data_IF_543264808128
#
_entry.id   IF_543264808128
#
_cell.length_a   1.000
_cell.length_b   1.000
_cell.length_c   1.000
_cell.angle_alpha   90.00
_cell.angle_beta   90.00
_cell.angle_gamma   90.00
#
_symmetry.space_group_name_H-M   'P 1'
#
loop_
_entity.id
_entity.type
_entity.pdbx_description
1 polymer ?
#
# COMPACT_ATOMS: atom_id res chain seq x y z
N UNK A 1 -35.67 -36.17 -69.52
CA UNK A 1 -35.43 -37.05 -68.02
C UNK A 1 -34.83 -35.63 -67.24
N UNK A 2 -35.35 -35.16 -66.42
CA UNK A 2 -34.99 -35.92 -64.89
C UNK A 2 -34.01 -34.99 -64.42
N UNK A 3 -34.00 -34.18 -63.75
CA UNK A 3 -34.03 -33.16 -62.19
C UNK A 3 -32.36 -33.14 -62.31
N UNK A 4 -31.59 -32.49 -61.16
CA UNK A 4 -31.26 -31.25 -60.64
C UNK A 4 -30.34 -30.52 -60.96
N UNK A 5 -30.13 -28.99 -61.06
CA UNK A 5 -29.00 -28.25 -60.51
C UNK A 5 -28.98 -28.31 -58.84
N UNK A 6 -27.99 -28.09 -58.59
CA UNK A 6 -27.37 -28.03 -57.19
C UNK A 6 -26.51 -26.25 -56.79
N UNK A 7 -27.56 -25.94 -56.27
CA UNK A 7 -26.93 -24.50 -55.42
C UNK A 7 -26.81 -24.47 -54.32
N UNK A 8 -25.08 -24.62 -54.63
CA UNK A 8 -24.79 -24.53 -53.29
C UNK A 8 -24.59 -23.17 -52.26
N UNK A 9 -25.43 -23.43 -51.20
CA UNK A 9 -25.79 -22.24 -50.26
C UNK A 9 -24.61 -22.19 -49.66
N UNK A 10 -23.64 -21.10 -49.25
CA UNK A 10 -22.97 -21.01 -48.76
C UNK A 10 -23.36 -20.44 -47.13
N UNK A 11 -24.15 -21.06 -46.40
CA UNK A 11 -24.35 -20.45 -45.04
C UNK A 11 -23.73 -20.15 -44.37
N UNK A 12 -22.70 -18.46 -44.16
CA UNK A 12 -22.01 -18.01 -43.39
C UNK A 12 -22.72 -18.12 -42.14
N UNK A 13 -22.39 -18.95 -41.23
CA UNK A 13 -22.95 -18.75 -39.65
C UNK A 13 -22.30 -17.74 -39.15
N UNK A 14 -22.80 -16.56 -39.31
CA UNK A 14 -22.50 -14.94 -38.84
C UNK A 14 -22.71 -15.53 -37.38
N UNK A 15 -22.26 -15.99 -36.15
CA UNK A 15 -22.21 -15.91 -34.67
C UNK A 15 -22.27 -14.64 -34.76
N UNK A 16 -23.07 -13.92 -34.80
CA UNK A 16 -23.61 -12.31 -34.10
C UNK A 16 -23.42 -12.89 -32.63
N UNK A 17 -21.69 -12.69 -32.08
CA UNK A 17 -21.54 -12.41 -30.99
C UNK A 17 -22.40 -11.29 -30.56
N UNK A 18 -23.66 -11.70 -29.55
CA UNK A 18 -24.20 -10.45 -28.90
C UNK A 18 -23.27 -10.08 -27.69
N UNK A 19 -22.79 -8.55 -28.46
CA UNK A 19 -21.76 -7.57 -27.15
C UNK A 19 -23.18 -7.08 -26.58
N UNK A 20 -22.92 -8.05 -24.86
CA UNK A 20 -23.90 -7.26 -24.17
C UNK A 20 -23.72 -5.37 -24.07
N UNK A 21 -25.31 -4.97 -24.35
CA UNK A 21 -25.33 -4.03 -24.12
C UNK A 21 -25.32 -3.38 -23.16
N UNK A 22 -25.07 -3.89 -22.12
CA UNK A 22 -24.71 -3.66 -20.57
C UNK A 22 -23.66 -2.71 -20.06
N UNK A 23 -22.64 -2.79 -21.06
CA UNK A 23 -21.36 -1.71 -20.80
C UNK A 23 -21.72 -0.34 -21.78
N UNK A 24 -22.91 0.59 -21.40
CA UNK A 24 -23.19 1.92 -22.17
C UNK A 24 -23.37 3.09 -21.50
N UNK A 25 -22.72 4.62 -22.15
CA UNK A 25 -23.23 5.31 -21.39
C UNK A 25 -24.95 5.58 -20.53
N UNK A 26 -25.25 5.17 -20.94
CA UNK A 26 -26.84 4.93 -20.27
C UNK A 26 -26.68 4.09 -19.01
N UNK A 27 -25.93 3.06 -18.73
CA UNK A 27 -25.75 2.27 -17.68
C UNK A 27 -24.61 3.03 -16.46
N UNK A 28 -23.88 3.69 -16.95
CA UNK A 28 -23.04 4.52 -16.88
C UNK A 28 -23.39 5.86 -15.54
N UNK A 29 -24.59 6.39 -16.61
CA UNK A 29 -25.16 7.76 -15.80
C UNK A 29 -26.74 7.16 -15.15
N UNK A 30 -26.69 5.84 -14.98
CA UNK A 30 -28.23 5.18 -14.30
C UNK A 30 -26.99 4.90 -13.04
N UNK A 31 -25.62 4.26 -12.86
CA UNK A 31 -25.08 3.67 -11.92
C UNK A 31 -24.75 5.07 -10.59
N UNK A 32 -24.68 4.68 -9.39
CA UNK A 32 -24.78 5.95 -8.42
C UNK A 32 -22.97 6.29 -8.37
N UNK A 33 -23.00 7.28 -8.24
CA UNK A 33 -21.62 8.34 -7.95
C UNK A 33 -20.97 7.37 -7.16
N UNK A 34 -19.66 6.81 -7.30
CA UNK A 34 -18.50 6.22 -6.94
C UNK A 34 -17.64 5.10 -7.29
N UNK A 35 -16.58 4.70 -6.85
CA UNK A 35 -15.89 3.51 -7.35
C UNK A 35 -16.29 2.80 -8.43
N UNK A 36 -17.43 2.14 -8.12
CA UNK A 36 -18.19 1.44 -8.88
C UNK A 36 -18.59 2.01 -10.27
N UNK A 37 -18.93 2.79 -10.40
CA UNK A 37 -19.27 3.80 -11.88
C UNK A 37 -18.20 4.14 -12.19
N UNK A 38 -16.48 4.81 -11.56
CA UNK A 38 -15.43 5.30 -12.03
C UNK A 38 -15.24 3.79 -12.73
N UNK A 39 -15.27 2.64 -12.46
CA UNK A 39 -14.67 1.53 -12.94
C UNK A 39 -15.55 0.86 -13.99
N UNK A 40 -16.69 1.41 -14.40
CA UNK A 40 -17.71 0.82 -15.33
C UNK A 40 -17.01 1.64 -16.60
N UNK A 41 -17.00 3.52 -15.79
CA UNK A 41 -15.84 3.66 -16.84
C UNK A 41 -15.23 3.61 -17.20
N UNK A 42 -13.65 3.21 -16.74
CA UNK A 42 -12.80 2.52 -17.16
C UNK A 42 -12.91 1.07 -18.12
N UNK A 43 -13.81 0.15 -17.36
CA UNK A 43 -14.42 -0.62 -18.61
C UNK A 43 -14.81 -0.32 -19.94
N UNK A 44 -15.75 0.64 -20.31
CA UNK A 44 -16.37 1.31 -21.27
C UNK A 44 -15.40 1.95 -21.83
N UNK A 45 -14.36 2.56 -21.53
CA UNK A 45 -12.84 3.13 -22.38
C UNK A 45 -12.17 2.13 -22.74
N UNK A 46 -12.58 1.17 -22.49
CA UNK A 46 -11.16 0.19 -22.78
C UNK A 46 -12.18 -0.63 -24.31
N UNK A 47 -13.20 -0.64 -24.61
CA UNK A 47 -14.09 -0.91 -25.70
C UNK A 47 -13.48 -0.44 -26.73
N UNK A 48 -13.33 -1.28 -28.11
CA UNK A 48 -13.27 -1.14 -29.18
C UNK A 48 -14.08 -0.05 -29.74
N UNK A 49 -15.53 -0.74 -29.86
CA UNK A 49 -16.89 0.18 -30.25
C UNK A 49 -16.91 1.83 -29.78
N UNK A 50 -16.24 2.01 -28.44
CA UNK A 50 -16.63 3.42 -27.45
C UNK A 50 -15.90 4.73 -29.00
N UNK A 51 -16.79 5.70 -28.93
CA UNK A 51 -15.78 6.74 -29.90
C UNK A 51 -15.43 7.46 -28.72
N UNK A 52 -15.03 8.78 -29.42
CA UNK A 52 -13.70 9.64 -29.22
C UNK A 52 -15.12 10.89 -28.12
N UNK A 53 -16.53 11.06 -28.63
CA UNK A 53 -17.11 12.03 -28.06
C UNK A 53 -17.41 11.57 -26.89
N UNK A 54 -18.14 10.06 -26.96
CA UNK A 54 -18.63 9.31 -25.56
C UNK A 54 -17.46 9.26 -24.69
N UNK A 55 -16.28 8.77 -25.20
CA UNK A 55 -15.01 9.34 -23.94
C UNK A 55 -14.87 10.06 -23.72
N UNK A 56 -15.00 11.07 -24.19
CA UNK A 56 -15.38 13.04 -23.19
C UNK A 56 -16.08 12.90 -22.69
N UNK A 57 -17.45 12.27 -23.19
CA UNK A 57 -18.46 12.61 -22.26
C UNK A 57 -18.50 12.11 -21.14
N UNK A 58 -18.02 10.65 -21.03
CA UNK A 58 -17.76 10.16 -19.18
C UNK A 58 -17.21 11.14 -18.46
N UNK A 59 -16.67 11.98 -19.02
CA UNK A 59 -15.32 12.82 -17.99
C UNK A 59 -16.67 13.65 -16.62
N UNK A 60 -17.79 14.10 -16.82
CA UNK A 60 -18.51 14.71 -15.91
C UNK A 60 -19.28 13.56 -15.37
N UNK A 61 -19.09 12.25 -15.47
CA UNK A 61 -19.40 11.27 -14.22
C UNK A 61 -18.52 10.46 -13.73
N UNK A 62 -17.10 10.87 -13.67
CA UNK A 62 -15.83 10.42 -12.93
C UNK A 62 -16.10 10.71 -11.65
N UNK A 63 -15.67 10.31 -10.48
CA UNK A 63 -15.96 10.92 -9.19
C UNK A 63 -14.25 10.99 -8.77
N UNK A 64 -13.29 9.60 -9.60
CA UNK A 64 -11.66 9.76 -8.86
C UNK A 64 -11.20 9.52 -10.01
N UNK A 65 -10.49 10.15 -10.49
CA UNK A 65 -9.17 10.02 -11.59
C UNK A 65 -8.44 9.37 -11.19
N UNK A 66 -8.03 8.18 -11.75
CA UNK A 66 -6.42 7.30 -11.04
C UNK A 66 -6.01 7.35 -12.51
N UNK A 67 -4.43 7.10 -12.87
CA UNK A 67 -3.59 6.77 -13.97
C UNK A 67 -4.07 5.65 -14.76
N UNK A 68 -4.71 4.80 -13.82
CA UNK A 68 -5.67 3.87 -15.35
C UNK A 68 -6.29 4.48 -16.07
N UNK A 69 -7.43 5.05 -15.56
CA UNK A 69 -8.55 5.61 -15.98
C UNK A 69 -8.33 6.57 -16.77
N UNK A 70 -7.27 7.54 -16.56
CA UNK A 70 -6.37 8.45 -17.55
C UNK A 70 -6.07 8.00 -18.24
N UNK A 71 -4.94 6.83 -18.46
CA UNK A 71 -4.67 6.17 -19.28
C UNK A 71 -5.31 5.42 -20.67
N UNK A 72 -6.40 4.62 -20.12
CA UNK A 72 -7.82 4.41 -21.09
C UNK A 72 -8.70 5.97 -21.52
N UNK A 73 -8.87 6.65 -20.71
CA UNK A 73 -9.58 7.49 -21.54
C UNK A 73 -8.63 9.02 -22.52
N UNK A 74 -7.43 8.88 -22.04
CA UNK A 74 -6.51 9.26 -23.26
C UNK A 74 -6.49 8.99 -24.40
N UNK A 75 -5.81 7.65 -24.40
CA UNK A 75 -6.20 6.23 -25.38
C UNK A 75 -7.73 6.50 -26.37
N UNK A 76 -8.31 6.56 -26.02
CA UNK A 76 -10.10 6.61 -26.29
C UNK A 76 -10.46 7.59 -26.72
N UNK A 77 -10.11 8.78 -25.99
CA UNK A 77 -10.42 10.05 -26.68
C UNK A 77 -9.38 10.56 -27.59
N UNK A 78 -8.18 10.05 -27.98
CA UNK A 78 -7.42 10.16 -28.96
C UNK A 78 -6.98 11.55 -29.57
N UNK A 79 -6.94 12.91 -28.69
CA UNK A 79 -6.61 14.19 -29.09
C UNK A 79 -5.03 13.84 -28.35
N UNK A 80 -4.41 14.80 -29.44
CA UNK A 80 -2.83 15.02 -29.45
C UNK A 80 -2.23 14.81 -27.96
N UNK A 81 -2.77 16.32 -27.88
CA UNK A 81 -2.33 17.03 -26.56
C UNK A 81 -2.51 15.63 -25.14
N UNK A 82 -3.74 15.22 -24.73
CA UNK A 82 -3.87 13.94 -23.91
C UNK A 82 -3.35 13.07 -24.19
N UNK A 83 -3.01 12.38 -25.37
CA UNK A 83 -2.04 11.04 -25.69
C UNK A 83 -0.38 11.63 -25.69
N UNK A 84 -0.04 12.97 -25.67
CA UNK A 84 1.00 13.23 -25.70
C UNK A 84 1.56 13.02 -24.20
N UNK A 85 0.75 13.57 -22.92
CA UNK A 85 0.78 13.45 -21.57
C UNK A 85 1.28 12.05 -21.02
N UNK A 86 0.56 11.06 -21.62
CA UNK A 86 0.32 9.68 -21.58
C UNK A 86 1.50 8.95 -21.89
N UNK A 87 2.00 9.58 -22.97
CA UNK A 87 3.05 8.79 -23.64
C UNK A 87 4.35 9.46 -22.74
N UNK A 88 4.24 10.86 -22.08
CA UNK A 88 5.35 11.05 -21.59
C UNK A 88 5.55 10.29 -19.72
N UNK A 89 4.51 10.18 -19.34
CA UNK A 89 4.05 9.43 -17.76
C UNK A 89 4.41 7.81 -17.76
N UNK A 90 4.67 7.36 -19.21
CA UNK A 90 4.60 6.22 -19.10
C UNK A 90 6.28 5.55 -19.76
N UNK A 91 7.09 6.72 -20.11
CA UNK A 91 7.95 6.80 -21.29
C UNK A 91 9.75 6.94 -20.11
N UNK A 92 10.09 5.20 -20.30
CA UNK A 92 11.54 4.93 -19.51
C UNK A 92 12.29 6.65 -19.56
N UNK A 93 12.96 6.51 -18.38
CA UNK A 93 13.84 7.62 -17.97
C UNK A 93 15.07 8.04 -18.58
N UNK A 94 15.71 7.13 -19.23
CA UNK A 94 16.56 7.30 -20.29
C UNK A 94 15.75 8.13 -21.95
N UNK A 95 14.57 7.94 -22.13
CA UNK A 95 13.97 8.27 -23.24
C UNK A 95 13.73 9.50 -22.88
N UNK A 96 13.10 9.88 -21.75
CA UNK A 96 12.76 11.48 -21.38
C UNK A 96 14.18 12.06 -21.00
N UNK A 97 15.49 11.74 -20.53
CA UNK A 97 16.44 12.30 -20.34
C UNK A 97 16.39 13.38 -22.40
N UNK A 98 16.53 12.83 -23.22
CA UNK A 98 16.78 13.50 -24.50
C UNK A 98 15.32 13.93 -25.28
N UNK A 99 14.40 14.01 -24.57
CA UNK A 99 13.27 14.48 -24.74
C UNK A 99 12.77 15.98 -24.69
N UNK A 100 11.18 16.61 -24.34
CA UNK A 100 11.30 18.36 -24.17
C UNK A 100 11.20 18.63 -22.90
N UNK A 101 10.94 19.79 -22.60
CA UNK A 101 10.57 20.16 -21.22
C UNK A 101 9.52 19.95 -20.29
N UNK A 102 8.05 19.94 -21.54
CA UNK A 102 7.22 19.28 -20.38
C UNK A 102 7.03 17.52 -20.29
N UNK A 103 7.68 17.04 -21.01
CA UNK A 103 7.88 15.33 -21.08
C UNK A 103 8.23 15.10 -20.13
N UNK A 104 9.47 16.10 -20.00
CA UNK A 104 10.32 15.73 -18.62
C UNK A 104 10.20 16.28 -17.20
N UNK A 105 9.19 16.84 -17.41
CA UNK A 105 8.44 17.65 -16.20
C UNK A 105 7.18 16.94 -15.69
N UNK A 106 6.41 16.15 -16.29
CA UNK A 106 5.81 15.51 -16.50
C UNK A 106 5.94 13.77 -15.99
N UNK A 107 6.80 13.38 -16.65
CA UNK A 107 7.13 11.73 -16.49
C UNK A 107 8.11 11.73 -15.83
N UNK A 108 9.05 12.88 -15.08
CA UNK A 108 10.21 12.51 -14.82
C UNK A 108 10.17 12.83 -12.79
N UNK A 109 9.78 11.72 -11.78
CA UNK A 109 9.90 12.32 -10.80
C UNK A 109 11.27 12.39 -9.74
N UNK A 110 11.23 12.95 -8.66
CA UNK A 110 12.11 13.14 -8.20
C UNK A 110 13.27 12.02 -7.04
N UNK A 111 11.99 10.76 -7.17
CA UNK A 111 12.77 9.60 -7.25
C UNK A 111 13.86 9.09 -8.41
N UNK A 112 13.29 9.49 -9.25
CA UNK A 112 14.00 8.85 -10.73
C UNK A 112 15.41 9.69 -10.65
N UNK A 113 15.24 11.21 -10.90
CA UNK A 113 16.12 12.04 -10.49
C UNK A 113 17.18 11.97 -9.56
N UNK A 114 16.82 11.37 -8.34
CA UNK A 114 18.32 10.97 -7.97
C UNK A 114 19.27 9.94 -7.79
N UNK A 115 17.97 8.83 -9.02
CA UNK A 115 19.31 7.93 -9.57
C UNK A 115 20.15 8.35 -10.55
N UNK A 116 20.13 9.52 -11.08
CA UNK A 116 20.77 10.27 -12.36
C UNK A 116 22.43 10.51 -11.97
N UNK A 117 23.40 10.43 -12.72
CA UNK A 117 23.94 10.86 -12.76
C UNK A 117 24.59 12.52 -12.97
N UNK A 118 25.91 12.89 -12.90
CA UNK A 118 25.90 14.53 -13.01
C UNK A 118 25.57 14.99 -14.36
N UNK A 119 25.93 13.86 -15.52
CA UNK A 119 25.45 14.72 -16.42
C UNK A 119 24.30 14.76 -17.32
N UNK A 120 23.70 13.13 -17.09
CA UNK A 120 21.88 13.55 -17.09
C UNK A 120 20.87 14.45 -16.46
N UNK A 121 21.68 14.88 -15.12
CA UNK A 121 20.95 15.86 -14.33
C UNK A 121 21.43 17.43 -15.12
N UNK A 122 22.80 17.65 -15.25
CA UNK A 122 22.53 18.97 -16.30
C UNK A 122 22.03 19.10 -17.42
N UNK A 123 21.99 17.76 -18.08
CA UNK A 123 21.13 17.76 -19.63
C UNK A 123 19.47 18.16 -18.73
N UNK A 124 18.64 17.74 -17.88
CA UNK A 124 17.92 18.17 -17.60
C UNK A 124 17.33 19.79 -17.33
N UNK A 125 18.81 19.75 -16.43
CA UNK A 125 18.70 21.51 -15.89
C UNK A 125 18.90 22.38 -17.40
N UNK A 126 19.17 22.36 -18.47
CA UNK A 126 19.60 23.10 -19.26
C UNK A 126 18.20 23.18 -19.51
N UNK A 127 17.30 21.76 -20.15
CA UNK A 127 15.93 21.52 -21.17
C UNK A 127 14.96 22.85 -20.38
N UNK A 128 14.61 22.25 -19.10
CA UNK A 128 13.98 22.89 -18.06
C UNK A 128 14.19 24.44 -17.77
N UNK A 129 15.79 24.85 -17.51
CA UNK A 129 15.69 25.85 -16.53
C UNK A 129 14.60 27.19 -17.39
N UNK A 130 14.39 27.53 -18.48
CA UNK A 130 13.61 28.20 -19.10
C UNK A 130 11.93 28.37 -18.32
N UNK A 131 11.60 27.23 -18.95
CA UNK A 131 10.28 26.80 -18.65
C UNK A 131 9.56 26.68 -17.44
N UNK A 132 10.49 26.17 -16.68
CA UNK A 132 10.54 25.12 -15.15
C UNK A 132 11.12 25.54 -14.48
N UNK A 133 11.74 26.95 -14.14
CA UNK A 133 13.21 27.36 -13.65
C UNK A 133 12.68 26.86 -11.77
N UNK A 134 11.98 26.81 -11.30
CA UNK A 134 11.73 26.04 -10.19
C UNK A 134 12.26 24.24 -10.08
N UNK A 135 11.64 23.78 -10.78
CA UNK A 135 11.76 22.20 -11.07
C UNK A 135 13.24 22.13 -11.40
N UNK A 136 13.89 22.72 -12.10
CA UNK A 136 15.21 22.86 -12.38
C UNK A 136 15.95 23.23 -11.25
N UNK A 137 15.78 24.10 -10.59
CA UNK A 137 16.64 24.39 -8.77
C UNK A 137 16.64 23.05 -8.32
N UNK A 138 15.65 22.16 -8.29
CA UNK A 138 15.42 21.09 -7.39
C UNK A 138 16.26 19.81 -8.05
N UNK A 139 16.39 20.01 -9.18
CA UNK A 139 17.30 18.92 -9.97
C UNK A 139 18.53 19.26 -9.63
N UNK A 140 18.92 20.67 -9.61
CA UNK A 140 20.35 20.92 -9.53
C UNK A 140 20.72 20.63 -7.98
N UNK A 141 19.44 20.62 -7.14
CA UNK A 141 19.86 20.39 -5.72
C UNK A 141 20.39 19.11 -5.45
N UNK A 142 19.11 17.96 -6.02
CA UNK A 142 19.43 16.49 -6.06
C UNK A 142 20.77 16.20 -6.57
N UNK A 143 21.28 16.81 -7.49
CA UNK A 143 22.67 16.62 -8.08
C UNK A 143 23.69 17.24 -7.32
N UNK A 144 23.45 18.01 -6.70
CA UNK A 144 25.38 18.33 -5.68
C UNK A 144 26.21 17.59 -5.55
N UNK A 145 26.91 18.48 -5.14
CA UNK A 145 27.75 17.89 -4.40
C UNK A 145 27.50 17.28 -2.88
N UNK A 146 26.72 18.05 -2.33
CA UNK A 146 26.09 18.32 -0.46
C UNK A 146 24.42 17.62 -0.66
N UNK A 147 24.06 17.70 -1.24
CA UNK A 147 22.68 17.61 -1.19
C UNK A 147 21.42 18.39 0.32
N UNK A 148 22.07 17.74 1.03
CA UNK A 148 21.26 18.16 2.84
C UNK A 148 22.02 19.63 2.61
N UNK A 149 22.90 20.34 2.21
CA UNK A 149 23.24 21.82 2.49
C UNK A 149 22.49 22.62 1.62
N UNK A 150 21.87 22.10 0.75
CA UNK A 150 21.04 22.84 0.10
C UNK A 150 19.26 22.58 0.39
N UNK A 151 19.07 21.17 0.75
CA UNK A 151 18.10 20.81 1.55
C UNK A 151 17.58 21.97 2.12
N UNK A 152 18.51 21.79 3.12
CA UNK A 152 17.99 22.59 4.27
C UNK A 152 17.99 24.13 4.32
N UNK A 153 18.13 24.99 3.37
CA UNK A 153 17.93 26.18 2.66
C UNK A 153 16.23 26.19 2.00
N UNK A 154 15.63 25.14 1.51
CA UNK A 154 14.79 25.14 0.61
C UNK A 154 13.40 25.71 2.08
N UNK A 155 12.19 26.62 1.32
CA UNK A 155 10.96 26.45 2.27
C UNK A 155 10.79 25.53 2.78
N UNK A 156 9.85 25.66 3.79
CA UNK A 156 8.92 24.41 4.47
C UNK A 156 8.59 23.53 3.43
N UNK A 157 7.45 24.25 2.25
CA UNK A 157 6.82 23.05 1.67
C UNK A 157 7.78 22.54 0.11
N UNK A 158 8.69 23.43 0.08
CA UNK A 158 9.41 22.74 -0.63
C UNK A 158 10.26 21.59 -0.50
N UNK A 159 11.04 21.62 1.06
CA UNK A 159 11.45 20.82 1.94
C UNK A 159 10.96 19.14 1.42
N UNK A 160 9.42 19.53 2.34
CA UNK A 160 8.35 18.39 2.58
C UNK A 160 8.51 17.48 1.04
N UNK A 161 7.99 18.49 -0.14
CA UNK A 161 8.20 18.28 -0.84
C UNK A 161 9.21 17.29 -1.82
N UNK A 162 10.15 17.85 -1.72
CA UNK A 162 11.67 16.95 -1.73
C UNK A 162 11.96 16.16 -0.83
N UNK A 163 11.89 16.07 0.21
CA UNK A 163 12.84 15.11 1.19
C UNK A 163 11.75 14.00 1.18
N UNK A 164 10.04 13.59 0.87
CA UNK A 164 9.38 12.99 0.85
C UNK A 164 8.75 11.78 -0.62
N UNK A 165 9.47 12.62 -1.27
CA UNK A 165 9.30 11.98 -2.95
C UNK A 165 10.52 11.25 -3.17
N UNK A 166 11.79 11.08 -2.66
CA UNK A 166 12.78 10.53 -3.28
C UNK A 166 12.76 9.06 -2.37
N UNK A 167 13.67 8.21 -2.80
CA UNK A 167 14.46 6.69 -2.37
C UNK A 167 14.82 6.98 -1.09
N UNK A 168 14.59 5.88 -0.52
CA UNK A 168 15.23 5.88 1.21
C UNK A 168 16.52 5.54 1.11
N UNK A 169 17.24 4.71 -0.07
CA UNK A 169 18.81 4.97 -0.39
C UNK A 169 19.12 6.21 -1.06
N UNK A 170 18.61 7.04 -1.15
CA UNK A 170 19.16 8.58 -1.45
C UNK A 170 19.40 9.58 -0.27
N UNK A 171 17.85 9.61 1.14
CA UNK A 171 18.17 9.97 2.10
C UNK A 171 19.32 9.62 3.11
N UNK A 172 19.31 7.90 2.77
CA UNK A 172 20.54 7.17 3.94
C UNK A 172 21.74 7.77 3.67
N UNK A 173 22.00 7.98 2.37
CA UNK A 173 23.62 8.43 1.43
C UNK A 173 23.54 10.35 1.62
N UNK A 174 22.60 10.80 1.59
CA UNK A 174 23.04 12.47 1.97
C UNK A 174 22.03 12.94 2.49
N UNK A 175 21.19 12.49 3.33
CA UNK A 175 20.26 13.60 4.12
C UNK A 175 20.22 12.63 5.84
N UNK A 176 21.15 11.50 6.11
CA UNK A 176 21.47 11.64 7.32
C UNK A 176 22.00 12.09 8.06
N UNK A 177 21.54 13.41 8.70
CA UNK A 177 22.15 14.48 9.13
C UNK A 177 21.33 15.11 10.09
N UNK A 178 21.58 15.64 11.48
CA UNK A 178 21.06 16.25 12.30
C UNK A 178 20.76 17.47 11.50
N UNK A 179 19.61 18.08 11.88
CA UNK A 179 18.89 19.34 11.63
C UNK A 179 19.24 20.31 11.79
N UNK A 180 20.19 21.44 11.60
CA UNK A 180 20.33 22.66 11.88
C UNK A 180 18.81 23.23 12.80
N UNK A 181 19.39 23.77 13.69
CA UNK A 181 18.08 24.27 14.72
C UNK A 181 16.85 24.73 14.00
N UNK A 182 17.60 26.13 13.44
CA UNK A 182 16.56 27.15 12.45
C UNK A 182 15.64 26.30 11.43
N UNK A 183 16.48 25.09 10.61
CA UNK A 183 15.74 24.33 9.47
C UNK A 183 14.42 23.33 10.20
N UNK A 184 15.08 22.74 11.81
CA UNK A 184 13.61 22.07 12.64
C UNK A 184 12.84 22.85 12.82
N UNK A 185 12.81 24.14 13.45
CA UNK A 185 11.67 24.62 14.11
C UNK A 185 11.05 25.36 12.81
N UNK A 186 11.29 25.70 11.48
CA UNK A 186 10.84 25.76 10.30
C UNK A 186 10.20 24.73 9.96
N UNK A 187 10.78 23.78 9.85
CA UNK A 187 9.74 22.26 8.94
C UNK A 187 8.23 21.87 10.52
N UNK A 188 8.69 22.33 11.75
CA UNK A 188 8.11 21.95 12.53
C UNK A 188 6.72 23.21 12.43
N UNK A 189 6.78 23.80 12.30
CA UNK A 189 5.44 24.93 11.96
C UNK A 189 4.57 23.97 11.35
N UNK A 190 4.75 22.83 10.50
CA UNK A 190 3.82 22.18 9.86
C UNK A 190 3.97 20.96 10.55
N UNK A 191 3.04 20.53 11.22
CA UNK A 191 2.91 19.45 12.34
C UNK A 191 2.71 18.55 11.19
N UNK A 192 1.59 18.34 10.52
CA UNK A 192 1.10 17.32 9.19
C UNK A 192 2.10 16.72 8.40
N UNK A 193 2.99 17.76 7.98
CA UNK A 193 3.69 17.41 7.09
C UNK A 193 4.91 16.72 7.95
N UNK A 194 5.58 17.40 9.10
CA UNK A 194 6.25 16.63 10.36
C UNK A 194 5.91 15.32 10.63
N UNK A 195 4.78 15.04 10.56
CA UNK A 195 4.56 13.83 11.82
C UNK A 195 5.03 13.00 10.37
N UNK A 196 4.54 12.97 8.84
CA UNK A 196 4.75 12.05 7.56
C UNK A 196 6.36 12.01 7.58
N UNK A 197 6.86 12.86 7.84
CA UNK A 197 8.22 13.38 7.79
C UNK A 197 9.01 12.03 9.12
N UNK A 198 8.06 12.00 10.11
CA UNK A 198 8.61 11.12 11.53
C UNK A 198 8.28 9.95 11.53
N UNK A 199 7.17 9.38 10.39
CA UNK A 199 6.92 8.16 9.90
C UNK A 199 8.20 7.92 9.20
N UNK A 200 8.43 8.54 7.57
CA UNK A 200 9.23 8.26 6.84
C UNK A 200 10.70 7.93 7.37
N UNK A 201 11.12 8.61 8.27
CA UNK A 201 12.70 8.52 9.14
C UNK A 201 12.93 7.50 10.16
N UNK A 202 12.32 6.75 11.12
CA UNK A 202 11.79 6.06 12.06
C UNK A 202 12.00 4.64 11.75
N UNK A 203 10.75 4.74 10.12
CA UNK A 203 11.09 3.61 9.71
C UNK A 203 12.05 2.95 8.73
N UNK A 204 13.02 3.92 8.81
CA UNK A 204 14.29 3.35 8.44
C UNK A 204 15.15 3.67 8.94
N UNK A 205 15.65 2.44 9.83
CA UNK A 205 17.06 2.51 10.93
C UNK A 205 18.44 2.89 10.06
N UNK A 206 18.53 3.16 8.79
CA UNK A 206 19.66 3.50 8.37
C UNK A 206 19.98 4.75 8.68
N UNK A 207 18.80 5.89 9.00
CA UNK A 207 18.84 6.97 9.40
C UNK A 207 19.29 7.11 10.78
N UNK A 208 20.34 7.02 11.22
CA UNK A 208 20.57 6.86 12.32
C UNK A 208 20.68 8.51 13.44
N UNK A 209 21.79 8.87 12.53
CA UNK A 209 22.14 10.61 12.83
C UNK A 209 20.81 11.21 13.08
N UNK A 210 20.43 11.39 11.93
CA UNK A 210 18.98 11.97 11.87
C UNK A 210 18.17 11.45 12.96
N UNK A 211 17.15 10.17 13.11
CA UNK A 211 16.80 9.12 14.11
C UNK A 211 17.17 9.94 15.73
N UNK A 212 18.68 9.87 16.10
CA UNK A 212 19.22 10.17 17.57
C UNK A 212 18.86 11.54 17.57
N UNK A 213 19.00 12.98 16.62
CA UNK A 213 18.44 13.50 16.89
C UNK A 213 17.03 14.07 17.36
N UNK A 214 16.39 13.38 16.69
CA UNK A 214 14.94 13.52 17.04
C UNK A 214 14.11 13.38 18.64
N UNK A 215 15.36 12.33 19.23
CA UNK A 215 15.24 12.02 20.82
C UNK A 215 14.98 13.63 21.51
N UNK A 216 14.93 14.70 20.91
CA UNK A 216 15.05 15.75 21.39
C UNK A 216 13.91 16.98 21.61
N UNK A 217 13.04 16.20 20.43
CA UNK A 217 11.87 17.29 20.44
C UNK A 217 10.95 17.43 21.40
N UNK A 218 10.33 18.70 21.55
CA UNK A 218 9.16 18.89 22.36
C UNK A 218 7.95 18.24 21.51
N UNK A 219 7.14 17.02 21.89
CA UNK A 219 6.16 16.70 20.97
C UNK A 219 4.56 16.79 21.99
N UNK A 220 4.64 18.08 22.62
CA UNK A 220 3.35 18.10 23.12
C UNK A 220 2.35 18.37 22.68
N UNK A 221 2.82 19.04 21.55
CA UNK A 221 1.67 19.61 20.31
C UNK A 221 1.33 18.61 19.32
N UNK A 222 2.31 17.84 18.77
CA UNK A 222 2.20 16.63 17.78
C UNK A 222 0.89 15.78 18.47
N UNK A 223 0.38 14.53 17.08
CA UNK A 223 -0.45 13.53 17.42
C UNK A 223 -0.04 12.26 18.52
N UNK A 224 -1.29 12.26 18.68
CA UNK A 224 -0.67 10.48 19.74
C UNK A 224 0.18 9.77 18.59
N UNK A 225 -0.14 9.34 17.67
CA UNK A 225 0.68 8.93 16.99
C UNK A 225 1.84 8.78 16.32
N UNK A 226 2.28 10.10 16.29
CA UNK A 226 3.90 10.90 16.99
C UNK A 226 4.56 10.58 18.02
N UNK A 227 3.79 11.01 18.84
CA UNK A 227 4.36 10.77 20.34
C UNK A 227 4.80 9.18 20.26
N UNK A 228 3.94 8.26 20.00
CA UNK A 228 3.86 7.04 19.58
C UNK A 228 5.69 6.67 18.83
N UNK A 229 5.34 7.04 17.56
CA UNK A 229 6.66 6.65 16.85
C UNK A 229 8.23 7.18 17.61
N UNK A 230 8.04 8.15 17.88
CA UNK A 230 9.03 8.71 19.12
C UNK A 230 9.27 8.02 20.09
N UNK A 231 8.63 7.09 20.34
CA UNK A 231 8.27 6.47 21.60
C UNK A 231 9.11 5.33 20.99
N UNK A 232 9.06 4.44 19.88
CA UNK A 232 9.55 3.80 19.47
C UNK A 232 11.18 3.94 19.18
N UNK A 233 11.29 5.12 18.39
CA UNK A 233 12.78 5.51 17.87
C UNK A 233 13.67 5.54 19.21
N UNK A 234 12.83 6.13 20.61
CA UNK A 234 13.70 6.17 21.82
C UNK A 234 14.06 4.91 22.32
N UNK A 235 13.34 3.63 22.21
CA UNK A 235 13.04 2.03 22.42
C UNK A 235 14.32 1.66 21.88
N UNK A 236 14.27 1.81 20.26
CA UNK A 236 15.70 1.33 19.33
C UNK A 236 16.77 1.78 19.86
N UNK A 237 16.89 3.71 20.62
CA UNK A 237 18.09 3.88 20.89
C UNK A 237 18.27 3.15 22.27
N UNK A 238 17.66 2.66 23.22
CA UNK A 238 17.79 2.34 24.00
C UNK A 238 17.82 3.22 25.36
N UNK A 239 16.91 4.25 24.68
CA UNK A 239 16.60 5.54 25.56
C UNK A 239 15.18 5.43 26.86
N UNK A 240 15.74 5.08 27.85
CA UNK A 240 14.28 4.05 28.54
C UNK A 240 13.48 5.18 29.02
N UNK A 241 13.66 5.92 29.51
CA UNK A 241 13.02 7.14 30.12
C UNK A 241 12.36 8.24 29.06
N UNK A 242 13.31 8.39 27.72
CA UNK A 242 12.46 8.92 26.97
C UNK A 242 11.24 8.06 26.21
N UNK A 243 11.47 7.02 25.87
CA UNK A 243 10.86 5.90 25.00
C UNK A 243 9.92 5.99 26.37
N UNK A 244 9.47 5.56 27.49
CA UNK A 244 9.03 5.73 28.34
C UNK A 244 7.60 7.29 28.42
N UNK A 245 8.53 8.17 28.38
CA UNK A 245 7.77 9.44 28.44
C UNK A 245 7.04 9.77 26.81
N UNK A 246 7.67 9.50 26.09
CA UNK A 246 6.93 9.44 24.40
C UNK A 246 5.59 8.58 24.75
N UNK A 247 5.45 7.37 24.98
CA UNK A 247 4.62 6.43 25.19
C UNK A 247 3.37 7.04 26.22
N UNK A 248 3.73 7.62 27.32
CA UNK A 248 2.63 7.98 28.18
C UNK A 248 2.31 9.28 27.48
N UNK A 249 2.97 9.90 26.78
CA UNK A 249 2.17 10.67 26.14
C UNK A 249 1.30 10.65 24.89
N UNK A 250 1.70 9.66 24.13
CA UNK A 250 0.61 9.23 23.70
C UNK A 250 -0.45 8.39 23.54
N UNK A 251 -0.15 7.52 24.68
CA UNK A 251 -1.64 6.70 26.00
C UNK A 251 -2.32 8.37 26.01
N UNK A 252 -2.00 9.24 26.37
CA UNK A 252 -2.89 10.35 27.59
C UNK A 252 -3.81 11.26 25.79
N UNK A 253 -3.24 10.97 25.04
CA UNK A 253 -3.98 11.36 23.56
C UNK A 253 -4.47 10.31 23.20
N UNK A 254 -4.10 9.16 22.96
CA UNK A 254 -4.75 8.12 22.24
C UNK A 254 -6.09 7.06 23.08
N UNK A 255 -6.96 7.22 22.62
CA UNK A 255 -8.10 6.26 23.42
C UNK A 255 -8.79 5.08 22.22
N UNK A 256 -8.22 4.65 21.61
CA UNK A 256 -8.06 3.79 20.15
C UNK A 256 -7.28 2.90 20.14
N UNK A 257 -6.06 2.73 20.37
CA UNK A 257 -4.40 2.24 20.72
C UNK A 257 -4.08 1.85 22.17
N UNK A 258 -4.23 2.36 23.00
CA UNK A 258 -4.31 1.62 24.19
C UNK A 258 -3.90 0.46 24.44
N UNK A 259 -4.22 -0.02 24.12
CA UNK A 259 -3.48 -1.57 23.80
C UNK A 259 -2.17 -1.80 23.28
N UNK A 260 -2.01 -1.20 22.40
CA UNK A 260 -0.74 -1.14 21.83
C UNK A 260 0.66 -0.53 22.07
N UNK A 261 -0.12 0.97 22.65
CA UNK A 261 1.02 1.87 23.63
C UNK A 261 1.10 1.27 24.92
N UNK A 262 -0.15 0.41 26.21
CA UNK A 262 0.22 0.03 27.08
C UNK A 262 1.69 -1.34 27.03
N UNK A 263 1.63 -2.22 25.47
CA UNK A 263 2.17 -3.10 25.80
C UNK A 263 3.70 -2.22 25.41
N UNK A 264 3.62 -1.64 24.51
CA UNK A 264 5.15 -0.62 24.03
C UNK A 264 5.56 -0.27 25.67
N UNK A 265 4.61 0.36 25.95
CA UNK A 265 5.34 0.71 28.08
C UNK A 265 5.99 -0.62 28.74
N UNK A 266 4.68 -1.62 28.46
CA UNK A 266 5.70 -2.77 28.99
C UNK A 266 6.73 -3.47 28.84
N UNK A 267 7.23 -3.31 27.53
CA UNK A 267 8.30 -3.62 26.53
C UNK A 267 9.10 -2.68 26.78
N UNK A 268 8.96 -1.29 27.18
CA UNK A 268 10.25 -0.41 27.86
C UNK A 268 10.21 -0.56 29.06
N UNK A 269 9.70 -0.47 30.08
CA UNK A 269 10.26 -1.11 31.62
C UNK A 269 9.97 -2.28 32.30
N UNK A 270 9.19 -3.39 31.46
CA UNK A 270 9.25 -4.60 32.39
C UNK A 270 7.90 -4.17 33.35
N UNK A 271 7.27 -3.54 33.40
CA UNK A 271 6.01 -3.48 34.40
C UNK A 271 4.73 -3.99 33.86
N UNK A 272 4.54 -5.16 34.54
CA UNK A 272 3.15 -6.05 33.88
C UNK A 272 1.53 -5.72 34.27
N UNK A 273 2.25 -4.51 35.60
CA UNK A 273 0.71 -4.05 35.14
C UNK A 273 0.35 -3.34 34.35
N UNK A 274 1.45 -2.95 33.20
CA UNK A 274 0.66 -2.35 31.81
C UNK A 274 -0.65 -4.03 31.21
N UNK A 275 0.33 -5.06 31.21
CA UNK A 275 -0.27 -5.88 30.46
C UNK A 275 -1.36 -6.28 31.13
N UNK A 276 -1.32 -6.22 32.66
CA UNK A 276 -2.75 -6.54 33.37
C UNK A 276 -4.18 -5.73 32.71
N UNK A 277 -3.34 -4.08 32.58
CA UNK A 277 -4.59 -3.04 32.06
C UNK A 277 -5.41 -3.65 30.74
N UNK A 278 -3.95 -4.13 29.94
CA UNK A 278 -4.53 -4.76 28.54
C UNK A 278 -5.52 -5.95 28.28
N UNK A 279 -5.11 -6.80 29.34
CA UNK A 279 -6.39 -8.02 29.59
C UNK A 279 -7.93 -7.39 30.11
N UNK A 280 -8.00 -6.56 31.21
CA UNK A 280 -8.82 -6.31 31.20
C UNK A 280 -9.67 -5.28 30.58
N UNK A 281 -9.10 -5.02 29.58
CA UNK A 281 -9.88 -4.36 28.16
C UNK A 281 -10.84 -5.32 27.22
N UNK A 282 -11.89 -5.00 27.14
CA UNK A 282 -13.28 -5.90 26.28
C UNK A 282 -12.43 -5.97 24.79
N UNK A 283 -11.34 -5.03 24.32
CA UNK A 283 -11.02 -4.90 23.06
C UNK A 283 -9.86 -5.67 22.91
N UNK A 284 -10.09 -7.00 22.08
CA UNK A 284 -9.41 -7.92 21.72
C UNK A 284 -8.67 -7.49 19.97
N UNK A 285 -7.14 -7.41 20.40
CA UNK A 285 -6.03 -7.08 19.60
C UNK A 285 -4.83 -8.03 19.84
N UNK A 286 -4.65 -7.74 18.70
CA UNK A 286 -3.02 -8.51 18.77
C UNK A 286 -1.82 -8.30 20.21
N UNK A 287 -2.35 -7.34 20.82
CA UNK A 287 -1.71 -6.94 21.63
C UNK A 287 -2.04 -7.32 22.90
N UNK A 288 -3.61 -7.21 22.81
CA UNK A 288 -4.39 -8.58 23.92
C UNK A 288 -3.74 -9.85 24.02
N UNK A 289 -3.80 -10.60 22.60
CA UNK A 289 -3.07 -12.10 22.77
C UNK A 289 -1.90 -12.29 23.34
N UNK A 290 -0.98 -11.27 22.89
CA UNK A 290 0.69 -11.24 22.77
C UNK A 290 0.41 -10.90 24.72
N UNK A 291 -0.41 -10.27 25.31
CA UNK A 291 -0.23 -9.74 26.69
C UNK A 291 -0.96 -11.11 27.72
N UNK A 292 -1.77 -12.21 27.29
CA UNK A 292 -2.64 -12.59 27.49
C UNK A 292 -1.13 -14.45 27.32
N UNK A 293 -0.45 -14.19 26.43
CA UNK A 293 0.74 -14.88 26.42
C UNK A 293 1.98 -14.89 27.04
N UNK A 294 2.18 -13.79 27.41
CA UNK A 294 3.71 -13.22 28.21
C UNK A 294 2.94 -13.26 29.74
N UNK A 295 1.93 -13.56 30.29
CA UNK A 295 1.41 -13.35 31.26
C UNK A 295 0.81 -14.95 31.83
N UNK A 296 0.78 -15.96 30.35
CA UNK A 296 0.88 -17.37 30.67
C UNK A 296 -1.06 -17.44 31.00
N UNK A 297 -1.89 -16.65 30.91
CA UNK A 297 -3.25 -16.29 31.02
C UNK A 297 -3.17 -17.77 29.80
N UNK A 298 -5.00 -17.90 29.83
CA UNK A 298 -5.62 -18.40 28.88
C UNK A 298 -7.08 -17.29 28.54
N UNK A 299 -6.44 -16.92 27.19
CA UNK A 299 -7.17 -16.42 26.55
C UNK A 299 -8.39 -17.62 25.74
N UNK A 300 -9.66 -17.16 26.43
CA UNK A 300 -10.96 -17.73 25.49
C UNK A 300 -11.37 -16.91 24.11
N UNK A 301 -10.91 -17.23 23.19
CA UNK A 301 -11.35 -16.59 21.54
C UNK A 301 -12.52 -17.09 21.47
N UNK A 302 -14.05 -15.67 21.93
CA UNK A 302 -15.09 -15.64 20.99
C UNK A 302 -14.65 -14.89 19.91
N UNK A 303 -15.16 -15.35 18.83
CA UNK A 303 -15.46 -14.92 17.45
C UNK A 303 -16.99 -15.30 16.62
N UNK A 304 -16.93 -14.34 16.04
CA UNK A 304 -17.85 -14.51 14.64
C UNK A 304 -17.20 -14.09 13.41
N UNK A 305 -16.59 -16.04 13.41
CA UNK A 305 -15.66 -15.82 12.08
C UNK A 305 -16.91 -16.22 11.26
N UNK A 306 -17.64 -15.17 9.79
CA UNK A 306 -18.24 -15.48 8.98
C UNK A 306 -18.22 -16.81 8.03
N UNK A 307 -19.34 -17.88 8.33
CA UNK A 307 -19.07 -18.94 8.48
C UNK A 307 -19.36 -19.22 6.65
N UNK A 308 -18.85 -18.79 6.11
CA UNK A 308 -19.08 -18.89 4.33
C UNK A 308 -18.79 -20.27 3.98
N UNK A 309 -19.92 -20.78 3.78
CA UNK A 309 -20.04 -22.47 3.13
C UNK A 309 -19.07 -22.70 2.01
N UNK A 310 -19.11 -21.75 0.58
CA UNK A 310 -18.60 -21.64 0.00
C UNK A 310 -16.75 -21.75 0.06
N UNK A 311 -16.33 -20.67 1.08
CA UNK A 311 -14.97 -20.81 0.94
C UNK A 311 -15.14 -22.50 2.19
N UNK A 312 -15.83 -22.95 2.81
CA UNK A 312 -15.69 -24.24 3.92
C UNK A 312 -15.40 -25.12 2.53
N UNK A 313 -16.13 -25.32 1.65
CA UNK A 313 -16.29 -26.24 0.36
C UNK A 313 -15.09 -26.50 -0.37
N UNK A 314 -15.14 -24.69 -1.07
CA UNK A 314 -13.59 -24.52 -1.97
C UNK A 314 -12.16 -25.24 -1.29
N UNK A 315 -11.87 -24.47 0.07
CA UNK A 315 -10.89 -25.44 0.79
C UNK A 315 -10.71 -26.53 1.48
N UNK A 316 -11.83 -26.76 0.87
CA UNK A 316 -11.80 -28.46 2.26
C UNK A 316 -10.37 -29.25 2.21
N UNK A 317 -9.99 -29.56 0.97
CA UNK A 317 -8.50 -30.07 1.22
C UNK A 317 -7.12 -29.58 1.02
N UNK A 318 -7.37 -28.04 1.68
CA UNK A 318 -6.16 -27.27 2.22
C UNK A 318 -5.99 -27.74 3.57
N UNK A 319 -4.35 -27.72 3.28
CA UNK A 319 -4.06 -27.70 5.17
C UNK A 319 -4.74 -26.61 6.13
N UNK A 320 -4.49 -26.93 7.21
CA UNK A 320 -5.26 -25.49 7.99
C UNK A 320 -4.89 -24.29 7.97
N UNK A 321 -2.98 -24.44 7.93
CA UNK A 321 -2.61 -23.02 7.80
C UNK A 321 -3.25 -22.41 6.95
N UNK A 322 -2.99 -23.06 5.25
CA UNK A 322 -3.10 -22.23 4.18
C UNK A 322 -4.85 -22.04 4.39
N UNK A 323 -5.52 -22.80 4.75
CA UNK A 323 -7.15 -22.44 5.29
C UNK A 323 -7.35 -21.00 6.08
N UNK A 324 -6.41 -20.56 6.55
CA UNK A 324 -6.12 -19.45 7.78
C UNK A 324 -5.76 -18.69 6.72
N UNK A 325 -4.62 -18.54 6.62
CA UNK A 325 -3.95 -17.82 5.40
C UNK A 325 -4.92 -17.21 4.35
N UNK A 326 -5.55 -18.16 3.21
CA UNK A 326 -7.15 -17.73 2.72
C UNK A 326 -7.40 -16.75 3.42
N UNK A 327 -8.16 -17.44 4.48
CA UNK A 327 -9.40 -16.66 4.89
C UNK A 327 -9.06 -15.32 5.31
N UNK A 328 -7.98 -14.70 6.00
CA UNK A 328 -7.13 -13.58 6.48
C UNK A 328 -7.16 -13.04 5.36
N UNK A 329 -6.69 -13.43 4.10
CA UNK A 329 -6.74 -12.50 2.97
C UNK A 329 -7.69 -11.94 2.47
N UNK A 330 -8.60 -12.89 1.91
CA UNK A 330 -9.79 -12.15 1.39
C UNK A 330 -10.74 -12.04 2.82
N UNK A 331 -10.83 -12.23 4.04
CA UNK A 331 -11.94 -11.43 4.84
C UNK A 331 -11.09 -9.74 5.24
N UNK A 332 -9.77 -9.33 4.85
CA UNK A 332 -8.81 -8.52 4.95
C UNK A 332 -9.00 -7.41 3.38
N UNK A 333 -9.21 -8.14 2.43
CA UNK A 333 -8.71 -8.03 0.91
C UNK A 333 -10.41 -7.33 0.80
N UNK A 334 -11.61 -7.89 1.15
CA UNK A 334 -12.77 -8.39 0.82
C UNK A 334 -13.74 -8.23 1.17
N UNK A 335 -13.66 -8.62 2.65
CA UNK A 335 -14.09 -8.80 3.52
C UNK A 335 -15.29 -9.94 2.88
N UNK A 336 -15.17 -11.19 1.91
CA UNK A 336 -15.49 -12.08 1.35
C UNK A 336 -16.80 -11.27 0.61
N UNK A 337 -16.77 -10.33 -0.15
CA UNK A 337 -17.53 -9.17 -1.08
C UNK A 337 -16.74 -9.82 -2.73
N UNK A 338 -17.87 -10.82 -3.08
CA UNK A 338 -16.92 -11.39 -4.53
C UNK A 338 -17.01 -10.36 -5.54
N UNK A 339 -18.01 -9.53 -5.26
CA UNK A 339 -18.07 -7.97 -6.32
C UNK A 339 -17.57 -7.20 -5.55
N UNK A 340 -16.56 -7.29 -5.04
CA UNK A 340 -15.44 -6.00 -4.64
C UNK A 340 -14.55 -5.11 -5.66
N UNK A 341 -14.60 -3.90 -5.71
CA UNK A 341 -13.44 -3.29 -6.56
C UNK A 341 -12.73 -2.07 -6.06
N UNK A 342 -11.47 -2.51 -6.12
CA UNK A 342 -10.87 -1.02 -5.82
C UNK A 342 -10.66 -0.04 -6.16
N UNK A 343 -9.97 1.10 -5.63
CA UNK A 343 -9.71 2.26 -6.02
C UNK A 343 -8.79 2.31 -7.31
N UNK A 344 -8.34 0.88 -7.36
CA UNK A 344 -7.21 0.60 -8.63
C UNK A 344 -7.73 -0.36 -9.68
N UNK A 345 -9.33 -0.26 -9.39
CA UNK A 345 -9.65 -1.13 -10.50
C UNK A 345 -9.04 -3.35 -9.97
N UNK A 346 -8.72 -3.33 -9.20
CA UNK A 346 -8.37 -4.63 -8.88
C UNK A 346 -9.67 -4.97 -8.35
N UNK A 347 -10.16 -6.44 -8.54
CA UNK A 347 -11.46 -6.76 -8.09
C UNK A 347 -11.25 -8.29 -7.67
N UNK A 348 -12.66 -8.64 -6.73
CA UNK A 348 -12.71 -9.92 -6.14
C UNK A 348 -12.40 -10.24 -5.44
N UNK A 349 -12.29 -11.06 -4.48
CA UNK A 349 -12.23 -11.93 -3.23
C UNK A 349 -10.84 -11.54 -2.83
N UNK A 350 -9.50 -11.52 -3.44
CA UNK A 350 -8.27 -10.87 -3.30
C UNK A 350 -7.97 -9.72 -3.38
N UNK A 351 -8.61 -8.85 -4.28
CA UNK A 351 -8.09 -7.47 -4.65
C UNK A 351 -7.42 -7.83 -6.00
N UNK A 352 -7.29 -8.36 -7.06
CA UNK A 352 -6.50 -8.89 -7.86
C UNK A 352 -6.53 -8.09 -9.22
N UNK A 353 -5.81 -7.89 -9.90
CA UNK A 353 -5.97 -7.89 -11.63
C UNK A 353 -6.83 -8.51 -11.95
N UNK A 354 -7.54 -8.61 -13.25
CA UNK A 354 -8.55 -9.66 -13.48
C UNK A 354 -8.47 -8.65 -14.78
N UNK A 355 -8.70 -10.03 -16.08
CA UNK A 355 -8.80 -9.08 -17.61
C UNK A 355 -10.82 -9.94 -17.37
N UNK A 356 -11.68 -8.96 -16.96
CA UNK A 356 -13.35 -9.23 -17.21
C UNK A 356 -13.64 -10.14 -18.27
N UNK A 357 -13.69 -10.90 -19.31
CA UNK A 357 -14.17 -11.69 -20.55
C UNK A 357 -15.73 -11.17 -20.25
N UNK A 358 -16.12 -10.87 -19.21
CA UNK A 358 -17.87 -10.75 -19.15
C UNK A 358 -18.22 -9.40 -18.03
N UNK A 359 -18.41 -8.37 -17.97
CA UNK A 359 -18.15 -7.53 -17.12
C UNK A 359 -19.68 -7.38 -16.46
N UNK A 360 -20.46 -7.85 -17.57
CA UNK A 360 -22.17 -7.66 -16.98
C UNK A 360 -22.84 -9.03 -15.61
N UNK A 361 -22.00 -10.84 -16.16
CA UNK A 361 -21.79 -11.00 -15.35
C UNK A 361 -21.40 -11.12 -13.79
N UNK A 362 -20.20 -10.37 -13.92
CA UNK A 362 -19.04 -10.15 -12.52
C UNK A 362 -20.27 -8.87 -11.57
N UNK A 363 -21.15 -8.14 -12.35
CA UNK A 363 -22.00 -6.99 -11.75
C UNK A 363 -23.01 -8.11 -11.25
N UNK A 364 -23.58 -8.88 -11.65
CA UNK A 364 -24.53 -9.96 -11.12
C UNK A 364 -24.28 -11.04 -10.61
N UNK A 365 -23.04 -11.52 -10.60
CA UNK A 365 -22.95 -12.63 -9.90
C UNK A 365 -21.52 -12.65 -8.76
N UNK A 366 -20.41 -11.72 -9.27
CA UNK A 366 -19.21 -11.56 -9.07
C UNK A 366 -18.05 -12.58 -9.48
N UNK A 367 -17.43 -12.64 -9.13
CA UNK A 367 -15.68 -13.51 -9.44
C UNK A 367 -16.34 -14.35 -8.34
N UNK A 368 -16.56 -16.18 -9.07
CA UNK A 368 -16.58 -17.03 -8.06
C UNK A 368 -15.29 -17.30 -7.47
N UNK A 369 -15.41 -17.82 -6.41
CA UNK A 369 -14.23 -18.00 -5.18
C UNK A 369 -13.58 -18.93 -5.85
N UNK A 370 -14.06 -20.27 -6.82
CA UNK A 370 -12.74 -21.16 -7.74
C UNK A 370 -11.95 -20.06 -8.36
N UNK A 371 -12.27 -18.97 -9.20
CA UNK A 371 -11.79 -18.38 -10.23
C UNK A 371 -10.69 -17.98 -9.14
N UNK A 372 -11.21 -17.18 -7.92
CA UNK A 372 -10.56 -16.65 -7.11
C UNK A 372 -9.34 -17.06 -6.61
N UNK A 373 -9.50 -18.38 -6.35
CA UNK A 373 -8.36 -19.41 -5.64
C UNK A 373 -7.56 -19.79 -6.84
N UNK A 374 -8.00 -20.03 -7.88
CA UNK A 374 -7.42 -20.31 -8.89
C UNK A 374 -5.96 -19.27 -9.31
N UNK A 375 -5.90 -17.60 -8.63
CA UNK A 375 -4.88 -17.00 -8.97
C UNK A 375 -3.83 -17.36 -8.00
N UNK A 376 -3.99 -17.96 -6.89
CA UNK A 376 -3.26 -17.90 -6.48
C UNK A 376 -1.82 -19.40 -6.95
N UNK A 377 -0.74 -18.45 -7.22
CA UNK A 377 -0.03 -19.16 -8.12
C UNK A 377 -0.18 -20.77 -7.66
N UNK A 378 -0.17 -21.82 -8.87
CA UNK A 378 -0.61 -23.20 -8.25
C UNK A 378 0.24 -23.96 -7.62
N UNK A 379 1.29 -23.18 -7.27
CA UNK A 379 2.44 -23.50 -6.14
C UNK A 379 2.86 -22.91 -4.88
N UNK A 380 2.16 -21.91 -5.19
CA UNK A 380 2.60 -20.41 -3.73
C UNK A 380 2.74 -20.95 -2.56
N UNK A 381 1.44 -22.07 -2.20
CA UNK A 381 1.67 -22.59 -0.96
C UNK A 381 2.86 -23.25 -0.41
N UNK A 382 3.06 -24.11 -1.43
CA UNK A 382 4.50 -25.30 -1.66
C UNK A 382 5.94 -24.67 -1.52
N UNK A 383 5.95 -23.59 -2.49
CA UNK A 383 6.96 -22.64 -2.68
C UNK A 383 7.96 -22.00 -1.41
N UNK A 384 6.49 -21.84 -0.42
CA UNK A 384 6.52 -20.82 0.37
C UNK A 384 6.23 -21.40 1.59
N UNK A 385 6.31 -23.15 1.53
CA UNK A 385 5.54 -24.04 2.83
C UNK A 385 6.20 -23.38 3.95
N UNK A 386 7.46 -22.91 4.32
CA UNK A 386 8.31 -23.29 5.23
C UNK A 386 8.73 -21.39 5.91
N UNK A 387 7.73 -20.92 4.98
CA UNK A 387 8.17 -19.39 5.48
C UNK A 387 7.22 -18.83 6.20
N UNK A 388 7.70 -17.75 6.80
CA UNK A 388 6.80 -17.28 7.87
C UNK A 388 5.72 -16.57 7.48
N UNK A 389 4.47 -16.65 8.55
CA UNK A 389 3.43 -16.13 7.86
C UNK A 389 3.16 -14.63 7.36
N UNK A 390 4.21 -13.77 8.11
CA UNK A 390 4.20 -12.33 7.67
C UNK A 390 4.89 -12.01 6.52
N UNK A 391 6.17 -13.22 6.19
CA UNK A 391 6.99 -13.23 5.06
C UNK A 391 6.02 -13.36 4.67
N UNK A 392 4.90 -14.54 4.08
CA UNK A 392 4.23 -15.12 2.88
C UNK A 392 3.08 -14.22 2.52
N UNK A 393 2.49 -12.85 3.76
CA UNK A 393 1.59 -11.98 3.37
C UNK A 393 2.66 -10.89 2.26
N UNK A 394 3.37 -10.72 2.75
CA UNK A 394 4.21 -9.34 2.05
C UNK A 394 4.65 -10.44 0.84
N UNK A 395 5.06 -11.64 0.71
CA UNK A 395 5.85 -12.31 -0.42
C UNK A 395 4.19 -11.53 -1.76
N UNK A 396 3.12 -12.57 -1.06
CA UNK A 396 2.06 -12.68 -2.00
C UNK A 396 1.69 -10.76 -2.21
N UNK A 397 1.48 -9.90 -1.63
CA UNK A 397 1.29 -8.50 -1.58
C UNK A 397 2.27 -7.84 -2.54
N UNK A 398 3.83 -8.84 -2.70
CA UNK A 398 4.88 -8.03 -4.03
C UNK A 398 5.22 -6.82 -3.12
N UNK A 399 5.78 -7.04 -1.60
CA UNK A 399 5.65 -5.62 -0.84
C UNK A 399 7.37 -5.48 -0.52
N UNK A 400 8.04 -6.17 -1.59
CA UNK A 400 9.62 -5.92 -1.74
C UNK A 400 10.02 -5.49 -0.70
N UNK A 401 10.28 -3.67 -0.30
CA UNK A 401 10.35 -2.68 0.19
C UNK A 401 10.60 -3.41 1.39
N UNK A 402 9.27 -4.17 2.01
CA UNK A 402 8.94 -4.37 3.14
C UNK A 402 10.03 -5.87 3.96
N UNK A 403 9.94 -6.35 2.42
CA UNK A 403 10.89 -7.32 3.30
C UNK A 403 12.08 -6.99 3.20
N UNK A 404 12.83 -6.45 2.62
CA UNK A 404 13.94 -5.71 2.95
C UNK A 404 14.53 -5.18 4.18
N UNK A 405 13.10 -4.55 4.76
CA UNK A 405 13.70 -4.13 6.09
C UNK A 405 13.96 -5.46 6.77
N UNK A 406 13.26 -6.27 7.14
CA UNK A 406 13.35 -7.32 7.38
C UNK A 406 14.13 -8.07 7.55
N UNK A 407 15.05 -8.38 6.43
CA UNK A 407 16.53 -8.36 6.37
C UNK A 407 17.65 -8.02 6.48
N UNK A 408 17.34 -6.81 6.53
CA UNK A 408 18.32 -5.55 6.99
C UNK A 408 17.96 -5.53 8.87
N UNK A 409 17.33 -5.88 9.90
CA UNK A 409 17.39 -5.49 11.09
C UNK A 409 17.26 -6.58 11.47
N UNK A 410 18.11 -7.64 11.48
CA UNK A 410 17.98 -9.11 11.92
C UNK A 410 18.51 -9.11 13.49
N UNK A 411 19.20 -8.83 14.03
CA UNK A 411 19.49 -8.48 15.43
C UNK A 411 18.39 -7.67 16.16
N UNK A 412 17.56 -7.06 15.54
CA UNK A 412 16.88 -6.04 16.18
C UNK A 412 15.06 -6.84 16.71
N UNK A 413 14.89 -5.96 17.90
CA UNK A 413 13.61 -6.97 19.11
C UNK A 413 12.61 -7.00 17.42
N UNK A 414 12.16 -7.80 17.33
CA UNK A 414 11.47 -8.49 16.45
C UNK A 414 9.69 -7.94 16.84
N UNK A 415 9.39 -7.39 18.08
CA UNK A 415 8.03 -6.53 18.07
C UNK A 415 8.46 -5.66 17.62
N UNK A 416 9.25 -4.77 17.51
CA UNK A 416 9.94 -3.40 16.92
C UNK A 416 9.79 -3.31 15.75
N UNK A 417 10.04 -4.78 14.79
CA UNK A 417 10.54 -5.00 13.38
C UNK A 417 9.31 -4.78 12.71
N UNK A 418 7.97 -5.48 13.98
CA UNK A 418 6.26 -5.96 13.21
C UNK A 418 6.02 -4.83 13.29
N UNK A 419 6.04 -3.46 14.23
CA UNK A 419 5.39 -2.75 14.91
C UNK A 419 5.85 -1.44 13.32
N UNK A 420 7.04 -1.60 13.06
CA UNK A 420 7.83 -0.57 11.66
C UNK A 420 7.17 -1.19 10.05
N UNK A 421 6.98 -2.32 10.32
CA UNK A 421 6.32 -2.68 9.03
C UNK A 421 4.62 -3.28 8.62
N UNK A 422 4.29 -2.75 10.11
CA UNK A 422 2.84 -3.37 10.21
C UNK A 422 2.13 -1.82 9.73
N UNK A 423 1.22 -1.90 8.84
CA UNK A 423 -0.10 -1.32 8.39
C UNK A 423 -1.08 -1.93 9.09
N UNK A 424 -2.36 -1.21 9.42
CA UNK A 424 -3.38 -1.94 9.49
C UNK A 424 -4.03 -3.06 8.68
N UNK A 425 -3.56 -3.06 7.98
CA UNK A 425 -4.19 -4.39 6.69
C UNK A 425 -3.43 -5.65 7.41
N UNK A 426 -1.73 -5.41 7.85
CA UNK A 426 -1.22 -6.71 8.52
C UNK A 426 -1.60 -6.66 9.61
N UNK A 427 -1.72 -6.08 10.26
CA UNK A 427 -2.51 -6.71 11.75
C UNK A 427 -3.70 -7.43 11.87
N UNK A 428 -4.56 -6.74 10.67
CA UNK A 428 -5.95 -6.80 10.83
C UNK A 428 -5.87 -8.93 9.87
N UNK A 429 -5.17 -8.48 9.36
CA UNK A 429 -4.87 -10.29 8.82
C UNK A 429 -3.98 -10.85 9.64
N UNK A 430 -3.18 -10.77 10.53
CA UNK A 430 -2.60 -11.41 11.50
C UNK A 430 -3.72 -11.70 12.54
N UNK A 431 -4.06 -10.87 12.76
CA UNK A 431 -5.32 -11.59 13.99
C UNK A 431 -6.55 -12.24 13.33
N UNK A 432 -6.68 -12.23 12.00
CA UNK A 432 -7.71 -13.07 11.25
C UNK A 432 -7.35 -14.28 11.14
N UNK A 433 -6.06 -14.43 10.55
CA UNK A 433 -5.16 -15.79 10.47
C UNK A 433 -5.31 -16.69 11.78
N UNK A 434 -4.47 -15.35 13.21
CA UNK A 434 -4.45 -16.08 14.27
C UNK A 434 -5.70 -17.05 15.01
N UNK A 435 -6.52 -15.95 15.01
CA UNK A 435 -8.13 -16.64 15.47
C UNK A 435 -8.66 -17.50 14.52
N UNK A 436 -8.71 -17.76 13.33
CA UNK A 436 -8.99 -19.07 12.65
C UNK A 436 -8.45 -19.93 12.60
N UNK A 437 -6.89 -20.26 12.97
CA UNK A 437 -6.28 -20.88 13.26
C UNK A 437 -6.52 -22.07 14.37
N UNK A 438 -6.71 -20.88 15.19
CA UNK A 438 -6.55 -21.34 16.59
C UNK A 438 -8.21 -21.78 16.99
N UNK A 439 -9.28 -21.27 16.20
CA UNK A 439 -10.35 -22.02 16.44
C UNK A 439 -10.85 -22.73 15.55
N UNK A 440 -10.42 -23.64 14.29
CA UNK A 440 -10.25 -24.68 13.58
C UNK A 440 -9.49 -25.78 14.05
N UNK A 441 -8.25 -25.35 14.71
CA UNK A 441 -7.55 -26.44 14.32
C UNK A 441 -7.29 -27.65 15.78
N UNK A 442 -6.62 -28.23 15.89
CA UNK A 442 -6.32 -28.94 17.02
C UNK A 442 -4.82 -28.99 17.91
N UNK A 443 -4.25 -28.23 17.17
CA UNK A 443 -3.04 -28.09 17.51
C UNK A 443 -3.28 -26.13 17.84
N UNK A 444 -2.39 -25.86 18.98
CA UNK A 444 -2.62 -24.19 19.18
C UNK A 444 -1.24 -23.62 18.36
N UNK A 445 -2.04 -22.30 17.70
CA UNK A 445 -0.23 -21.40 17.25
C UNK A 445 -0.60 -20.22 18.06
N UNK A 446 0.99 -20.18 18.84
CA UNK A 446 0.80 -18.63 19.55
C UNK A 446 1.57 -17.53 18.40
N UNK A 447 1.31 -16.19 18.92
CA UNK A 447 1.64 -15.03 18.06
C UNK A 447 3.16 -14.44 18.31
N UNK A 448 3.54 -15.18 19.68
CA UNK A 448 5.23 -15.26 20.25
C UNK A 448 5.78 -16.12 18.91
N UNK A 449 5.10 -17.21 18.91
CA UNK A 449 5.65 -18.07 17.45
C UNK A 449 5.78 -17.60 16.64
N UNK A 450 4.95 -17.10 15.90
CA UNK A 450 5.06 -16.57 14.57
C UNK A 450 6.09 -15.29 14.20
N UNK A 451 5.88 -14.15 15.38
CA UNK A 451 6.95 -13.65 15.91
C UNK A 451 8.24 -13.79 15.79
N UNK A 452 8.40 -14.92 16.27
CA UNK A 452 9.89 -15.39 16.55
C UNK A 452 10.92 -15.99 15.33
N UNK A 453 9.63 -16.69 14.83
CA UNK A 453 10.34 -17.13 12.71
C UNK A 453 10.36 -15.78 11.77
N UNK A 454 10.19 -14.74 12.39
CA UNK A 454 10.11 -13.43 11.12
C UNK A 454 11.81 -13.53 10.79
N UNK A 455 12.81 -14.49 10.69
CA UNK A 455 13.89 -15.02 10.20
C UNK A 455 14.35 -15.38 8.82
#
# INVERSE_FOLDING_TARGET
>A
MKYPSSLFLITLLSSSLYASNFLSLDTIEKEKKGIKRDFLINEFLKKEATTSEEAFSTLQFIDNMNTTLFTNFANKYADDETLAVVQCMNMPTNQLLSSYDDCIRVGLSYNEISKLNSLEAEQIINITSEKYPKYAKKVKLLSSSIPFTRLITLEKDEFYELYLNISNEFRENYFNYKLPRKTFFKIFEDKENFEKYLEVNIKNRKLDILNYSLLAIDETTLSANASFLLGLNAFAFNEKDKAQNFFLNALAKDKENQNKILFWLYKTTKNDSFLKDIIQEKKIDIYTILSYEILKEELVLTSNLNQNNEFIKATKNYKIGDKAFLYAMISNESNFNNKFISKDFKIGLLNTKYDLIDIEKFFLEGLPLEKSLKLIENNFFEENRDENIIIKYLLFKKEKEKLEIIYQNEESDRDFIFEILSDKKLKEFLFTYYSFYNLKSKKKETLSSIFENLK
#
